data_IF_052694415490
#
_entry.id   IF_052694415490
#
_cell.length_a   1.000
_cell.length_b   1.000
_cell.length_c   1.000
_cell.angle_alpha   90.00
_cell.angle_beta   90.00
_cell.angle_gamma   90.00
#
_symmetry.space_group_name_H-M   'P 1'
#
loop_
_entity.id
_entity.type
_entity.pdbx_description
1 polymer ?
#
# COMPACT_ATOMS: atom_id res chain seq x y z
N UNK A 1 -27.41 4.32 -46.22
CA UNK A 1 -26.17 5.16 -46.12
C UNK A 1 -25.19 4.76 -45.65
N UNK A 2 -25.41 3.46 -44.47
CA UNK A 2 -24.29 3.14 -43.75
C UNK A 2 -23.21 2.46 -44.67
N UNK A 3 -23.26 1.61 -45.39
CA UNK A 3 -22.46 0.79 -46.61
C UNK A 3 -21.62 1.77 -47.41
N UNK A 4 -21.94 3.06 -47.98
CA UNK A 4 -21.71 4.33 -48.39
C UNK A 4 -20.42 4.45 -47.78
N UNK A 5 -20.24 4.89 -46.64
CA UNK A 5 -19.23 5.20 -45.97
C UNK A 5 -18.68 4.70 -45.43
N UNK A 6 -18.78 3.25 -45.38
CA UNK A 6 -17.36 2.06 -45.11
C UNK A 6 -16.72 1.62 -46.07
N UNK A 7 -17.00 2.34 -47.14
CA UNK A 7 -16.18 2.12 -48.79
C UNK A 7 -15.33 3.45 -48.57
N UNK A 8 -15.98 4.64 -48.62
CA UNK A 8 -15.30 5.57 -48.37
C UNK A 8 -14.11 5.87 -47.51
N UNK A 9 -14.42 4.99 -46.41
CA UNK A 9 -13.40 4.93 -45.21
C UNK A 9 -12.41 3.93 -45.38
N UNK A 10 -12.51 2.70 -46.23
CA UNK A 10 -11.70 1.61 -46.61
C UNK A 10 -10.73 2.23 -47.56
N UNK A 11 -11.44 3.12 -48.66
CA UNK A 11 -10.76 3.63 -49.72
C UNK A 11 -9.48 5.11 -49.35
N UNK A 12 -9.74 5.55 -48.06
CA UNK A 12 -9.00 6.68 -47.33
C UNK A 12 -7.52 5.64 -46.59
N UNK A 13 -8.23 4.86 -46.28
CA UNK A 13 -6.95 3.73 -45.27
C UNK A 13 -6.34 3.14 -46.00
N UNK A 14 -6.97 2.90 -47.42
CA UNK A 14 -5.70 2.42 -48.38
C UNK A 14 -5.25 2.88 -49.13
N UNK A 15 -5.23 4.44 -49.12
CA UNK A 15 -4.76 5.13 -49.20
C UNK A 15 -3.59 5.72 -49.28
N UNK A 16 -3.93 5.74 -47.59
CA UNK A 16 -2.62 6.17 -46.87
C UNK A 16 -1.70 4.77 -46.26
N UNK A 17 -2.01 3.56 -46.98
CA UNK A 17 -0.81 2.57 -46.89
C UNK A 17 0.42 2.78 -47.79
N UNK A 18 1.20 3.36 -47.56
CA UNK A 18 2.19 3.95 -47.82
C UNK A 18 3.87 2.98 -48.39
N UNK A 19 2.93 1.61 -48.07
CA UNK A 19 3.60 0.18 -48.69
C UNK A 19 3.43 -0.85 -49.57
N UNK A 20 3.73 -0.95 -51.14
CA UNK A 20 2.99 -1.84 -52.11
C UNK A 20 3.29 -3.37 -50.96
N UNK A 21 2.20 -3.86 -51.66
CA UNK A 21 1.34 -5.13 -50.62
C UNK A 21 2.38 -5.86 -51.63
N UNK A 22 3.43 -6.51 -51.14
CA UNK A 22 4.19 -7.61 -51.90
C UNK A 22 3.31 -8.86 -52.21
N UNK A 23 3.79 -9.25 -52.90
CA UNK A 23 2.91 -10.36 -54.09
C UNK A 23 2.93 -11.40 -53.32
N UNK A 24 1.57 -12.18 -53.02
CA UNK A 24 1.97 -13.50 -52.42
C UNK A 24 2.54 -14.61 -52.38
N UNK A 25 3.16 -14.66 -53.75
CA UNK A 25 4.23 -15.53 -53.96
C UNK A 25 5.66 -15.01 -53.24
N UNK A 26 6.27 -14.10 -52.56
CA UNK A 26 7.00 -14.20 -51.83
C UNK A 26 7.02 -14.07 -49.94
N UNK A 27 5.80 -14.29 -49.87
CA UNK A 27 5.08 -14.62 -48.54
C UNK A 27 5.44 -16.04 -48.29
N UNK A 28 6.54 -16.02 -47.39
CA UNK A 28 6.56 -17.59 -46.69
C UNK A 28 5.73 -17.45 -45.57
N UNK A 29 4.40 -18.28 -45.44
CA UNK A 29 4.50 -18.95 -44.40
C UNK A 29 4.59 -19.53 -43.61
N UNK A 30 5.66 -19.92 -42.75
CA UNK A 30 6.08 -20.95 -41.58
C UNK A 30 5.01 -20.76 -40.40
N UNK A 31 4.69 -22.40 -40.15
CA UNK A 31 3.26 -22.52 -39.43
C UNK A 31 4.07 -22.60 -37.94
N UNK A 32 5.75 -21.99 -37.84
CA UNK A 32 6.51 -22.29 -36.60
C UNK A 32 6.23 -20.49 -36.38
N UNK A 33 6.34 -19.26 -37.01
CA UNK A 33 6.05 -17.97 -37.02
C UNK A 33 4.76 -17.66 -36.43
N UNK A 34 3.79 -18.15 -36.89
CA UNK A 34 2.53 -17.88 -36.45
C UNK A 34 2.38 -18.02 -34.88
N UNK A 35 2.65 -19.79 -34.25
CA UNK A 35 2.88 -19.84 -32.72
C UNK A 35 3.63 -18.48 -32.06
N UNK A 36 4.50 -18.36 -32.49
CA UNK A 36 5.04 -17.43 -31.60
C UNK A 36 5.06 -16.29 -31.56
N UNK A 37 4.32 -15.42 -32.60
CA UNK A 37 3.97 -14.36 -33.09
C UNK A 37 2.34 -14.67 -32.07
N UNK A 38 1.52 -15.53 -32.00
CA UNK A 38 0.07 -15.93 -31.17
C UNK A 38 0.36 -15.71 -29.45
N UNK A 39 1.81 -16.16 -29.44
CA UNK A 39 2.48 -16.27 -28.29
C UNK A 39 2.43 -14.81 -27.09
N UNK A 40 3.61 -14.21 -28.21
CA UNK A 40 3.92 -12.27 -28.25
C UNK A 40 2.68 -11.65 -28.10
N UNK A 41 1.39 -11.99 -28.81
CA UNK A 41 0.27 -11.01 -28.42
C UNK A 41 -0.08 -11.55 -27.51
N UNK A 42 -0.10 -12.63 -26.71
CA UNK A 42 -0.81 -13.28 -25.88
C UNK A 42 -0.02 -12.42 -24.51
N UNK A 43 1.44 -12.45 -24.20
CA UNK A 43 1.74 -11.72 -23.27
C UNK A 43 2.09 -10.53 -23.24
N UNK A 44 2.04 -9.80 -24.77
CA UNK A 44 1.81 -8.29 -24.64
C UNK A 44 0.38 -7.92 -24.07
N UNK A 45 -0.71 -8.90 -24.20
CA UNK A 45 -1.73 -8.08 -23.61
C UNK A 45 -2.16 -8.68 -22.07
N UNK A 46 -1.48 -9.56 -21.76
CA UNK A 46 -1.12 -9.84 -20.43
C UNK A 46 -0.51 -8.49 -19.09
N UNK A 47 0.88 -8.18 -20.04
CA UNK A 47 1.61 -7.50 -19.55
C UNK A 47 0.78 -6.12 -19.22
N UNK A 48 0.27 -5.61 -20.56
CA UNK A 48 -0.68 -4.01 -20.49
C UNK A 48 -1.78 -4.11 -19.48
N UNK A 49 -2.33 -5.29 -19.15
CA UNK A 49 -3.32 -5.80 -18.18
C UNK A 49 -2.96 -5.60 -16.71
N UNK A 50 -1.84 -6.40 -16.32
CA UNK A 50 -0.76 -5.88 -15.00
C UNK A 50 -0.67 -4.91 -15.05
N UNK A 51 -0.04 -3.78 -16.16
CA UNK A 51 0.38 -2.61 -15.80
C UNK A 51 -0.80 -1.85 -15.91
N UNK A 52 -2.10 -2.07 -16.31
CA UNK A 52 -2.89 -0.87 -16.34
C UNK A 52 -3.77 -0.98 -14.62
N UNK A 53 -3.49 -2.10 -13.89
CA UNK A 53 -3.86 -2.76 -12.30
C UNK A 53 -3.19 -1.55 -11.52
N UNK A 54 -1.43 -1.70 -12.02
CA UNK A 54 -0.74 -0.86 -11.36
C UNK A 54 -0.98 0.57 -11.76
N UNK A 55 -1.35 0.76 -12.94
CA UNK A 55 -1.81 2.69 -12.83
C UNK A 55 -2.52 2.96 -11.84
N UNK A 56 -4.01 1.98 -12.15
CA UNK A 56 -4.82 2.23 -11.17
C UNK A 56 -4.85 2.44 -9.64
N UNK A 57 -3.37 1.89 -9.12
CA UNK A 57 -3.57 1.55 -7.93
C UNK A 57 -2.25 2.73 -7.47
N UNK A 58 -3.16 3.33 -6.35
CA UNK A 58 -2.43 4.20 -5.41
C UNK A 58 -1.75 4.08 -4.48
N UNK A 59 -0.74 4.68 -4.61
CA UNK A 59 0.90 5.14 -3.72
C UNK A 59 0.65 5.83 -2.48
N UNK A 60 0.64 5.62 -0.88
CA UNK A 60 1.05 6.69 0.24
C UNK A 60 2.48 7.69 0.04
N UNK A 61 2.43 8.62 -0.37
CA UNK A 61 3.83 9.48 0.07
C UNK A 61 3.95 10.11 1.05
N UNK A 62 4.66 9.86 2.12
CA UNK A 62 5.02 10.57 3.51
C UNK A 62 6.12 11.62 3.09
N UNK A 63 5.88 12.78 3.68
CA UNK A 63 6.75 13.90 3.48
C UNK A 63 6.98 14.22 5.01
N UNK A 64 8.23 14.56 5.34
CA UNK A 64 8.20 14.98 6.85
C UNK A 64 8.67 16.69 6.76
N UNK A 65 7.70 17.36 7.70
CA UNK A 65 8.07 18.97 7.63
C UNK A 65 8.56 19.05 9.08
N UNK A 66 8.87 20.35 9.21
CA UNK A 66 8.83 21.00 10.69
C UNK A 66 7.35 21.60 10.94
N UNK A 67 6.95 21.16 12.17
CA UNK A 67 5.59 22.08 12.54
C UNK A 67 5.50 23.04 12.88
N UNK A 68 5.09 24.21 12.22
CA UNK A 68 5.00 25.41 12.48
C UNK A 68 3.39 26.25 13.52
N UNK A 69 2.59 24.92 13.79
CA UNK A 69 2.01 25.06 14.90
C UNK A 69 1.71 24.40 16.01
N UNK A 70 2.87 25.42 16.79
CA UNK A 70 2.88 24.74 18.17
C UNK A 70 2.48 25.30 19.20
N UNK A 71 1.41 25.83 19.18
CA UNK A 71 0.62 26.47 19.50
C UNK A 71 -0.83 26.33 20.05
N UNK A 72 -1.37 25.05 19.21
CA UNK A 72 -2.66 24.84 19.23
C UNK A 72 -2.59 23.97 20.21
N UNK A 73 -4.19 23.79 20.84
CA UNK A 73 -5.10 23.32 22.03
C UNK A 73 -4.83 21.94 21.51
N UNK A 74 -4.05 20.96 22.13
CA UNK A 74 -4.15 19.59 21.74
C UNK A 74 -5.28 18.90 22.33
N UNK A 75 -6.16 18.59 21.79
CA UNK A 75 -7.29 17.47 22.49
C UNK A 75 -6.70 16.40 23.08
N UNK A 76 -6.92 15.81 23.95
CA UNK A 76 -6.68 13.94 24.60
C UNK A 76 -7.64 13.77 24.70
N UNK A 77 -8.17 12.20 24.04
CA UNK A 77 -9.14 11.67 24.49
C UNK A 77 -8.89 10.67 25.30
N UNK A 78 -9.09 10.26 26.50
CA UNK A 78 -8.80 8.82 26.97
C UNK A 78 -10.07 8.13 27.95
N UNK A 79 -9.94 6.91 27.48
CA UNK A 79 -10.94 5.82 28.34
C UNK A 79 -10.12 5.14 28.77
N UNK A 80 -10.16 4.81 30.38
CA UNK A 80 -8.97 3.94 31.06
C UNK A 80 -9.86 3.09 31.99
N UNK A 81 -10.01 2.30 32.13
CA UNK A 81 -10.62 1.38 33.41
C UNK A 81 -9.72 0.90 34.44
N UNK A 82 -9.59 1.71 35.88
CA UNK A 82 -8.64 1.39 36.89
C UNK A 82 -9.44 0.33 37.63
N UNK A 83 -8.68 -0.40 38.47
CA UNK A 83 -9.28 -2.17 39.36
C UNK A 83 -9.77 -1.07 40.85
N UNK A 84 -9.81 0.43 40.57
CA UNK A 84 -10.40 0.76 42.19
C UNK A 84 -11.66 1.23 41.95
N UNK A 85 -12.38 1.69 42.97
CA UNK A 85 -13.60 2.29 43.43
C UNK A 85 -13.26 3.96 42.80
N UNK A 86 -14.10 4.41 42.19
CA UNK A 86 -14.05 5.87 41.19
C UNK A 86 -14.17 6.63 42.63
N UNK A 87 -14.52 6.74 43.66
CA UNK A 87 -14.09 7.91 44.88
C UNK A 87 -13.03 7.82 45.33
N UNK A 88 -11.82 7.24 44.91
CA UNK A 88 -11.20 6.56 45.25
C UNK A 88 -9.65 7.05 44.04
N UNK A 89 -10.28 7.30 42.81
CA UNK A 89 -9.44 7.88 41.78
C UNK A 89 -9.78 9.02 41.19
N UNK A 90 -8.83 10.11 41.67
CA UNK A 90 -8.10 11.37 40.81
C UNK A 90 -7.64 11.32 39.70
N UNK A 91 -8.29 12.36 38.61
CA UNK A 91 -6.97 12.47 37.35
C UNK A 91 -6.79 13.86 37.19
N UNK A 92 -5.62 14.34 37.57
CA UNK A 92 -4.93 15.63 37.61
C UNK A 92 -4.06 16.09 36.32
N UNK A 93 -3.79 17.32 36.09
CA UNK A 93 -3.08 17.16 34.44
C UNK A 93 -1.66 18.50 35.31
N UNK A 94 -0.74 18.21 34.83
CA UNK A 94 0.14 18.52 35.84
C UNK A 94 1.40 19.39 33.97
N UNK A 95 1.31 20.25 34.14
CA UNK A 95 2.08 21.04 33.04
C UNK A 95 3.39 20.67 33.77
N UNK A 96 4.09 21.25 32.54
CA UNK A 96 6.48 21.08 32.70
C UNK A 96 6.53 21.78 33.92
N UNK A 97 5.83 22.99 34.18
CA UNK A 97 6.30 23.82 35.57
C UNK A 97 5.16 23.26 37.09
N UNK A 98 5.16 22.14 36.48
CA UNK A 98 4.12 21.42 37.91
C UNK A 98 2.88 21.96 38.21
N UNK A 99 2.06 23.06 37.28
CA UNK A 99 0.80 23.68 37.99
C UNK A 99 -0.20 22.83 37.14
N UNK A 100 -1.04 22.92 38.46
CA UNK A 100 -2.19 22.01 38.23
C UNK A 100 -3.28 22.95 37.69
N UNK A 101 -3.93 22.46 36.84
CA UNK A 101 -4.27 23.21 35.48
C UNK A 101 -6.21 22.37 35.95
N UNK A 102 -7.19 22.86 35.99
CA UNK A 102 -8.53 22.12 36.66
C UNK A 102 -8.71 21.08 34.92
N UNK A 103 -8.73 19.82 35.19
CA UNK A 103 -9.73 19.02 34.26
C UNK A 103 -10.75 18.92 34.38
N UNK A 104 -11.19 19.84 33.05
CA UNK A 104 -12.79 19.84 32.74
C UNK A 104 -13.12 19.36 31.93
N UNK A 105 -13.81 17.77 32.18
CA UNK A 105 -14.44 17.20 31.06
C UNK A 105 -14.36 15.59 31.07
N UNK A 106 -13.74 15.53 32.77
CA UNK A 106 -13.59 13.55 32.34
C UNK A 106 -14.71 13.06 33.45
N UNK A 107 -15.21 12.24 32.98
CA UNK A 107 -16.57 11.97 33.53
C UNK A 107 -16.56 10.20 34.19
N UNK A 108 -16.68 9.92 35.39
CA UNK A 108 -16.40 8.54 35.86
C UNK A 108 -17.32 7.87 36.41
N UNK A 109 -17.47 6.60 35.75
CA UNK A 109 -18.77 5.63 35.58
C UNK A 109 -18.13 4.76 35.90
N UNK A 110 -19.23 4.01 37.56
CA UNK A 110 -18.51 3.01 38.10
C UNK A 110 -18.87 1.93 37.01
N UNK A 111 -17.88 0.61 36.71
CA UNK A 111 -17.47 -0.91 35.81
C UNK A 111 -17.94 -1.92 36.78
N UNK A 112 -19.34 -2.57 36.38
CA UNK A 112 -19.40 -3.82 37.20
C UNK A 112 -18.31 -4.94 36.33
N UNK A 113 -17.92 -5.54 37.68
CA UNK A 113 -16.51 -6.23 37.91
C UNK A 113 -16.65 -7.33 36.51
N UNK A 114 -15.91 -7.10 35.13
CA UNK A 114 -14.59 -8.48 35.20
C UNK A 114 -13.31 -7.60 34.44
N UNK A 115 -12.62 -7.55 35.17
CA UNK A 115 -11.19 -7.16 34.74
C UNK A 115 -10.67 -8.50 34.52
N UNK A 116 -11.41 -9.57 33.66
CA UNK A 116 -10.56 -10.46 33.25
C UNK A 116 -11.65 -11.23 32.01
N UNK A 117 -10.88 -10.88 31.13
CA UNK A 117 -10.93 -11.89 29.80
C UNK A 117 -11.90 -12.96 30.01
N UNK A 118 -12.90 -13.06 29.81
CA UNK A 118 -13.89 -13.99 29.14
C UNK A 118 -14.90 -13.81 28.02
N UNK A 119 -14.59 -12.95 27.49
CA UNK A 119 -15.65 -12.79 25.91
C UNK A 119 -14.78 -13.38 24.99
N UNK A 120 -14.99 -14.78 24.73
CA UNK A 120 -14.45 -15.39 23.40
C UNK A 120 -15.04 -14.73 22.34
N UNK A 121 -14.98 -13.63 21.81
CA UNK A 121 -15.39 -13.32 20.43
C UNK A 121 -14.55 -13.24 19.70
N UNK A 122 -14.42 -13.56 18.07
CA UNK A 122 -12.96 -14.20 17.27
C UNK A 122 -12.67 -12.11 16.98
N UNK A 123 -13.62 -11.90 16.98
CA UNK A 123 -13.04 -10.47 16.33
C UNK A 123 -11.85 -9.84 17.29
N UNK A 124 -11.87 -9.85 18.78
CA UNK A 124 -11.06 -8.83 19.40
C UNK A 124 -9.69 -9.54 19.15
N UNK A 125 -9.81 -10.88 19.37
CA UNK A 125 -8.49 -11.53 19.13
C UNK A 125 -7.43 -11.32 17.65
N UNK A 126 -8.37 -11.18 16.36
CA UNK A 126 -8.14 -11.17 15.79
C UNK A 126 -7.54 -9.53 15.75
N UNK A 127 -8.34 -8.45 16.33
CA UNK A 127 -7.44 -7.13 16.75
C UNK A 127 -5.73 -7.35 17.34
N UNK A 128 -6.28 -7.51 18.37
CA UNK A 128 -5.21 -7.56 19.47
C UNK A 128 -3.81 -8.64 18.60
N UNK A 129 -4.23 -9.33 17.81
CA UNK A 129 -3.51 -10.24 17.00
C UNK A 129 -2.38 -9.09 16.40
N UNK A 130 -3.32 -8.26 15.43
CA UNK A 130 -2.97 -7.24 14.46
C UNK A 130 -2.54 -6.44 14.76
N UNK A 131 -2.60 -5.83 16.31
CA UNK A 131 -2.05 -4.87 17.25
C UNK A 131 -0.34 -5.11 17.89
N UNK A 132 -0.08 -6.61 18.16
CA UNK A 132 0.91 -6.72 18.63
C UNK A 132 1.79 -7.22 17.29
N UNK A 133 1.45 -7.64 16.15
CA UNK A 133 2.00 -7.27 14.75
C UNK A 133 2.22 -6.06 14.35
N UNK A 134 1.62 -5.14 14.49
CA UNK A 134 1.66 -3.96 14.24
C UNK A 134 2.67 -2.97 15.09
N UNK A 135 2.55 -3.65 16.76
CA UNK A 135 3.87 -3.07 17.30
C UNK A 135 5.10 -3.43 16.86
N UNK A 136 5.52 -4.95 16.59
CA UNK A 136 6.87 -5.53 16.10
C UNK A 136 7.22 -4.77 14.45
N UNK A 137 6.28 -4.26 13.91
CA UNK A 137 6.17 -4.11 12.13
C UNK A 137 5.83 -2.24 12.17
N UNK A 138 6.48 -1.81 12.40
CA UNK A 138 6.36 0.01 12.34
C UNK A 138 6.07 0.28 10.63
N UNK A 139 6.61 -0.91 9.28
CA UNK A 139 6.43 -0.78 8.28
C UNK A 139 4.48 -1.00 7.95
N UNK A 140 4.28 -1.62 8.45
CA UNK A 140 2.61 -1.86 7.96
C UNK A 140 2.25 -0.91 8.26
N UNK A 141 1.94 0.55 8.35
CA UNK A 141 1.29 1.67 8.80
C UNK A 141 0.68 1.77 7.20
N UNK A 142 1.49 1.76 5.94
CA UNK A 142 0.48 1.89 4.48
C UNK A 142 -0.81 0.82 4.61
N UNK A 143 -0.38 -0.09 4.99
CA UNK A 143 -1.50 -1.61 4.86
C UNK A 143 -2.61 -0.86 5.75
N UNK A 144 -2.39 -0.07 6.83
CA UNK A 144 -3.27 -0.05 8.06
C UNK A 144 -4.34 1.08 7.03
N UNK A 145 -3.63 2.10 6.16
CA UNK A 145 -4.39 3.44 5.73
C UNK A 145 -5.06 3.22 4.45
N UNK A 146 -4.46 2.00 3.70
CA UNK A 146 -5.23 1.75 2.38
C UNK A 146 -6.68 0.59 2.52
N UNK A 147 -6.43 -0.04 3.73
CA UNK A 147 -7.61 -0.95 4.87
C UNK A 147 -8.70 -0.78 5.55
N UNK A 148 -7.73 1.04 6.38
CA UNK A 148 -9.03 1.89 6.45
C UNK A 148 -9.74 2.73 5.52
N UNK A 149 -9.34 3.43 4.80
CA UNK A 149 -10.25 3.91 3.45
C UNK A 149 -11.28 3.21 2.68
N UNK A 150 -10.98 1.66 2.89
CA UNK A 150 -11.91 0.99 2.48
C UNK A 150 -12.78 0.45 3.68
N UNK A 151 -13.42 1.29 4.78
CA UNK A 151 -14.54 0.56 5.33
C UNK A 151 -14.20 -0.05 6.48
N UNK A 152 -13.60 -0.97 6.88
CA UNK A 152 -13.36 -1.90 8.13
C UNK A 152 -13.63 -1.05 9.24
N UNK A 153 -14.43 -1.69 9.79
CA UNK A 153 -14.85 -1.28 11.23
C UNK A 153 -13.53 -1.67 12.57
N UNK A 154 -12.72 -0.44 12.55
CA UNK A 154 -11.62 -1.02 13.80
C UNK A 154 -12.12 -0.40 15.28
N UNK A 155 -13.70 0.12 15.38
CA UNK A 155 -14.11 0.45 16.34
C UNK A 155 -13.80 -1.10 17.39
N UNK A 156 -13.82 -0.76 18.52
CA UNK A 156 -14.00 -1.62 20.05
C UNK A 156 -15.66 -2.08 20.24
N UNK A 157 -16.17 -2.72 20.00
CA UNK A 157 -17.17 -3.24 20.33
C UNK A 157 -18.32 -2.14 21.44
N UNK A 158 -19.58 -1.89 21.11
CA UNK A 158 -19.80 -1.04 22.42
C UNK A 158 -20.03 -1.94 23.60
N UNK A 159 -19.88 -1.24 25.17
CA UNK A 159 -19.95 -1.68 26.16
C UNK A 159 -21.04 -2.31 26.10
N UNK A 160 -21.26 -3.89 26.62
CA UNK A 160 -22.65 -4.45 26.93
C UNK A 160 -22.34 -4.91 28.43
N UNK A 161 -22.95 -3.77 29.03
CA UNK A 161 -23.52 -4.34 30.54
C UNK A 161 -24.58 -3.01 31.65
N UNK A 162 -25.18 -3.28 31.88
CA UNK A 162 -26.23 -2.12 32.57
C UNK A 162 -25.63 -2.62 34.06
N UNK A 163 -24.75 -1.76 35.14
CA UNK A 163 -24.95 -1.98 36.36
C UNK A 163 -25.78 -2.79 37.52
N UNK A 164 -26.17 -3.75 37.87
CA UNK A 164 -27.10 -4.07 38.88
C UNK A 164 -26.22 -4.89 40.24
N UNK A 165 -25.62 -4.40 41.13
CA UNK A 165 -25.82 -4.71 42.58
C UNK A 165 -24.97 -4.49 43.55
N UNK A 166 -25.13 -3.38 44.54
CA UNK A 166 -24.39 -3.52 45.23
C UNK A 166 -23.75 -4.50 47.01
N UNK A 167 -22.83 -5.26 46.56
CA UNK A 167 -22.66 -6.33 47.85
C UNK A 167 -22.14 -4.90 49.24
N UNK A 168 -23.12 -4.98 49.84
CA UNK A 168 -22.89 -4.74 51.35
C UNK A 168 -22.31 -5.76 51.89
N UNK A 169 -21.17 -5.74 52.43
CA UNK A 169 -20.34 -6.55 53.58
C UNK A 169 -19.75 -5.67 54.49
N UNK A 170 -19.78 -5.53 55.80
CA UNK A 170 -19.19 -4.84 56.38
C UNK A 170 -18.23 -5.66 56.99
N UNK A 171 -17.06 -5.72 56.62
CA UNK A 171 -15.73 -5.49 57.65
C UNK A 171 -14.03 -5.28 56.65
N UNK A 172 -12.97 -4.77 57.52
CA UNK A 172 -12.02 -4.25 57.24
C UNK A 172 -11.78 -3.22 56.18
N UNK A 173 -11.60 -1.86 56.85
CA UNK A 173 -10.72 -0.82 56.20
C UNK A 173 -9.51 -1.06 55.29
N UNK A 174 -8.75 -2.10 54.64
CA UNK A 174 -7.55 -1.93 53.65
C UNK A 174 -8.08 -1.47 52.79
N UNK A 175 -7.88 0.18 52.83
CA UNK A 175 -8.33 0.32 51.63
C UNK A 175 -7.17 0.11 50.33
N UNK A 176 -7.22 -1.16 49.84
CA UNK A 176 -5.59 -1.89 49.18
C UNK A 176 -5.99 -1.02 47.93
N UNK A 177 -5.45 -0.27 47.27
CA UNK A 177 -4.84 0.47 46.41
C UNK A 177 -4.42 -0.86 45.32
N UNK A 178 -5.20 -0.94 43.90
CA UNK A 178 -5.02 -1.72 43.18
C UNK A 178 -5.06 -0.41 41.66
N UNK A 179 -3.58 -0.44 41.34
CA UNK A 179 -3.17 0.35 40.18
C UNK A 179 -3.53 -0.36 38.64
N UNK A 180 -4.28 -2.06 38.50
CA UNK A 180 -4.43 -2.55 37.88
C UNK A 180 -5.42 -2.05 36.84
N UNK A 181 -5.02 -1.72 35.71
CA UNK A 181 -5.77 -1.12 34.70
C UNK A 181 -5.23 -1.66 33.55
N UNK A 182 -6.80 -1.25 32.87
CA UNK A 182 -6.83 -1.33 30.74
C UNK A 182 -6.97 -0.35 30.46
N UNK A 183 -6.22 -0.05 29.13
CA UNK A 183 -6.68 1.63 28.27
C UNK A 183 -7.59 0.92 27.44
N UNK A 184 -9.06 1.21 27.51
CA UNK A 184 -9.88 1.33 26.45
C UNK A 184 -9.46 1.71 24.95
N UNK A 185 -9.20 2.88 24.88
CA UNK A 185 -8.90 4.16 23.89
C UNK A 185 -7.98 5.03 24.30
N UNK A 186 -7.24 5.42 23.85
CA UNK A 186 -5.88 6.35 23.67
C UNK A 186 -6.02 7.29 22.12
N UNK A 187 -6.72 8.42 22.48
CA UNK A 187 -6.00 9.53 21.13
C UNK A 187 -6.05 10.82 21.47
N UNK A 188 -5.20 11.04 20.47
CA UNK A 188 -4.96 12.47 19.88
C UNK A 188 -5.75 14.01 18.63
N UNK A 189 -6.19 14.71 19.33
CA UNK A 189 -6.95 15.36 18.45
C UNK A 189 -7.84 15.11 18.02
N UNK A 190 -8.37 15.27 16.64
CA UNK A 190 -9.59 14.68 15.94
C UNK A 190 -9.63 13.05 15.83
N UNK A 191 -10.70 12.60 16.10
CA UNK A 191 -10.72 10.88 15.64
C UNK A 191 -11.25 10.95 14.52
N UNK A 192 -10.72 10.21 13.80
CA UNK A 192 -10.62 9.52 12.46
C UNK A 192 -11.28 8.00 12.52
N UNK A 193 -12.24 7.28 12.19
CA UNK A 193 -12.59 6.28 12.29
C UNK A 193 -11.61 5.32 11.25
N UNK A 194 -11.34 4.10 11.76
CA UNK A 194 -9.95 3.27 11.04
C UNK A 194 -8.81 3.42 11.69
N UNK A 195 -8.23 4.11 12.11
CA UNK A 195 -6.95 4.67 13.23
C UNK A 195 -7.10 3.38 14.60
N UNK A 196 -6.21 2.12 14.67
CA UNK A 196 -5.73 1.99 15.54
C UNK A 196 -4.84 2.63 16.12
N UNK A 197 -4.97 2.46 17.55
CA UNK A 197 -4.05 3.37 18.37
C UNK A 197 -2.76 2.44 19.37
N UNK A 198 -1.90 2.58 19.40
CA UNK A 198 -0.85 1.93 19.99
C UNK A 198 -1.10 1.10 21.28
N UNK A 199 -1.79 2.09 22.59
CA UNK A 199 -2.37 1.32 23.09
C UNK A 199 -3.49 1.25 23.46
N UNK A 200 -4.81 1.18 22.37
CA UNK A 200 -5.73 0.86 22.38
C UNK A 200 -6.02 -0.86 22.92
N UNK A 201 -6.86 -1.13 24.10
CA UNK A 201 -6.98 -2.79 24.45
C UNK A 201 -6.05 -2.95 25.38
N UNK A 202 -4.98 -2.54 25.78
CA UNK A 202 -4.08 -2.82 26.81
C UNK A 202 -4.48 -2.94 27.90
N UNK A 203 -3.73 -3.95 28.39
CA UNK A 203 -3.84 -4.42 30.11
C UNK A 203 -2.92 -4.28 30.90
N UNK A 204 -2.83 -3.62 31.85
CA UNK A 204 -1.97 -4.22 33.27
C UNK A 204 -2.21 -4.28 34.63
N UNK A 205 -1.96 -5.38 34.67
CA UNK A 205 -2.17 -6.35 35.78
C UNK A 205 -1.06 -6.59 37.07
N UNK A 206 -1.10 -5.83 38.33
CA UNK A 206 -0.44 -5.86 39.14
C UNK A 206 -0.96 -6.18 40.66
N UNK A 207 -0.41 -7.38 41.00
CA UNK A 207 -0.93 -7.30 42.68
C UNK A 207 -0.04 -6.54 43.51
N UNK A 208 0.66 -6.05 43.58
CA UNK A 208 1.30 -4.53 44.22
C UNK A 208 0.84 -3.11 44.65
N UNK A 209 0.92 -2.89 45.60
CA UNK A 209 -0.49 -1.96 45.90
C UNK A 209 0.56 0.00 45.95
N UNK A 210 1.81 -0.76 45.87
CA UNK A 210 2.97 0.59 45.68
C UNK A 210 3.45 0.20 44.09
N UNK A 211 2.29 0.69 43.65
CA UNK A 211 3.69 0.66 41.74
C UNK A 211 2.92 1.74 41.15
N UNK A 212 3.91 1.96 40.26
CA UNK A 212 4.22 3.06 39.66
C UNK A 212 4.22 2.32 38.23
N UNK A 213 3.09 2.95 37.11
CA UNK A 213 3.24 3.08 35.78
C UNK A 213 3.16 4.01 35.26
N UNK A 214 4.35 4.22 34.10
CA UNK A 214 4.83 5.28 33.49
C UNK A 214 4.73 5.21 31.84
N UNK A 215 3.82 6.03 31.30
CA UNK A 215 3.65 6.01 29.79
C UNK A 215 4.51 6.93 29.27
N UNK A 216 5.90 6.95 28.89
CA UNK A 216 6.46 8.05 27.74
C UNK A 216 5.94 7.94 26.40
N UNK A 217 4.82 9.30 26.11
CA UNK A 217 4.01 9.13 25.07
C UNK A 217 4.64 10.31 23.96
N UNK A 218 5.52 9.90 23.00
CA UNK A 218 5.72 10.86 22.00
C UNK A 218 4.54 11.50 20.90
N UNK A 219 4.18 12.48 20.42
CA UNK A 219 2.87 12.60 19.76
C UNK A 219 3.50 13.27 18.55
N UNK A 220 3.08 12.93 16.93
CA UNK A 220 3.25 13.55 16.36
C UNK A 220 2.27 14.07 15.21
N UNK A 221 2.17 15.15 14.93
CA UNK A 221 1.10 16.13 14.26
C UNK A 221 1.37 15.24 12.71
N UNK A 222 0.14 14.60 12.23
CA UNK A 222 0.06 13.85 11.01
C UNK A 222 -1.16 14.81 10.13
N UNK A 223 -0.49 15.16 8.59
CA UNK A 223 -1.69 15.82 7.90
C UNK A 223 -1.97 14.52 7.00
N UNK A 224 -3.34 14.24 6.70
CA UNK A 224 -3.80 13.63 5.62
C UNK A 224 -4.41 14.37 4.39
N UNK A 225 -3.92 14.21 3.80
CA UNK A 225 -4.51 14.77 2.33
C UNK A 225 -4.82 13.77 1.14
N UNK A 226 -6.05 12.81 1.41
CA UNK A 226 -6.49 11.87 0.45
C UNK A 226 -7.36 12.31 -0.45
N UNK A 227 -8.01 12.12 -1.39
CA UNK A 227 -9.22 12.05 -2.54
C UNK A 227 -10.37 12.07 -1.79
N UNK A 228 -10.58 11.09 -0.51
CA UNK A 228 -12.23 11.22 0.53
C UNK A 228 -11.84 12.10 1.63
N UNK A 229 -10.78 12.15 2.13
CA UNK A 229 -10.83 12.41 3.41
C UNK A 229 -9.18 13.90 3.54
N UNK A 230 -9.37 15.00 4.04
CA UNK A 230 -8.34 15.91 4.47
C UNK A 230 -8.61 16.23 6.14
N UNK A 231 -7.58 15.42 6.73
CA UNK A 231 -7.65 15.80 8.23
C UNK A 231 -6.56 15.59 8.67
N UNK A 232 -6.66 16.66 10.33
CA UNK A 232 -5.47 16.75 10.82
C UNK A 232 -5.50 15.86 11.89
N UNK A 233 -4.59 14.68 11.77
CA UNK A 233 -4.58 14.02 12.66
C UNK A 233 -3.38 13.86 13.50
N UNK A 234 -3.09 12.84 14.85
CA UNK A 234 -1.75 12.70 15.52
C UNK A 234 -1.67 11.14 15.31
N UNK A 235 -0.57 11.14 15.22
CA UNK A 235 0.19 9.51 15.33
C UNK A 235 1.03 9.56 16.91
N UNK A 236 1.57 8.55 17.03
CA UNK A 236 2.07 8.74 18.56
C UNK A 236 2.87 7.41 18.99
N UNK A 237 3.79 7.28 19.06
CA UNK A 237 4.47 5.92 19.87
C UNK A 237 4.43 6.19 21.25
N UNK A 238 4.86 4.72 21.81
CA UNK A 238 4.93 4.94 23.74
C UNK A 238 6.15 4.13 24.06
N UNK A 239 6.14 4.66 24.92
CA UNK A 239 7.35 3.55 25.98
C UNK A 239 6.91 3.32 27.47
N UNK A 240 6.80 2.36 27.44
CA UNK A 240 6.25 2.11 29.05
C UNK A 240 7.54 1.38 30.22
N UNK A 241 7.37 1.89 31.49
CA UNK A 241 7.82 1.69 32.36
C UNK A 241 7.38 1.30 33.96
N UNK A 242 7.36 0.31 34.38
CA UNK A 242 7.04 -0.31 35.75
C UNK A 242 7.64 -0.25 36.78
N UNK A 243 7.94 0.02 37.64
CA UNK A 243 8.39 0.23 39.41
C UNK A 243 7.55 -0.11 40.24
N UNK A 244 8.04 -0.96 40.96
CA UNK A 244 7.42 -1.13 42.49
C UNK A 244 8.57 0.18 43.33
N UNK A 245 7.44 0.24 44.28
CA UNK A 245 8.16 1.68 45.10
C UNK A 245 8.32 1.19 46.63
N UNK A 246 9.36 1.32 46.79
CA UNK A 246 9.72 0.45 47.91
C UNK A 246 10.95 1.26 49.09
N UNK A 247 9.97 2.15 49.72
CA UNK A 247 11.00 3.34 50.53
C UNK A 247 12.15 2.73 51.52
N UNK A 248 11.72 1.87 51.94
CA UNK A 248 12.89 1.07 52.51
C UNK A 248 13.86 0.30 52.02
N UNK A 249 13.57 0.24 50.53
CA UNK A 249 14.74 -0.36 49.33
C UNK A 249 15.29 0.78 48.38
N UNK A 250 15.40 2.49 49.32
CA UNK A 250 15.55 3.22 48.72
C UNK A 250 14.90 3.28 47.01
N UNK A 251 13.64 2.80 47.30
CA UNK A 251 13.21 3.32 46.03
C UNK A 251 11.56 4.15 46.24
N UNK A 252 12.30 5.89 46.61
CA UNK A 252 11.47 6.70 46.19
C UNK A 252 10.61 6.68 45.33
N UNK A 253 9.41 7.31 45.54
CA UNK A 253 8.21 8.00 44.59
C UNK A 253 6.56 7.63 44.52
N UNK A 254 5.73 8.04 43.84
CA UNK A 254 4.65 8.34 43.74
C UNK A 254 4.00 6.91 43.35
N UNK A 255 3.05 6.16 43.63
CA UNK A 255 2.64 5.11 43.47
C UNK A 255 1.51 5.78 42.30
N UNK A 256 0.79 5.39 41.55
CA UNK A 256 -0.17 5.72 40.34
C UNK A 256 -0.13 5.23 38.67
N UNK A 257 -0.81 6.00 37.73
CA UNK A 257 -0.57 5.52 37.11
C UNK A 257 0.08 6.88 35.88
N UNK A 258 0.89 7.24 35.40
CA UNK A 258 1.38 8.33 34.57
C UNK A 258 1.78 8.20 33.49
N UNK A 259 0.63 9.57 32.35
CA UNK A 259 0.59 9.65 30.96
C UNK A 259 1.65 10.49 31.02
N UNK A 260 2.86 10.80 30.38
CA UNK A 260 3.71 11.85 29.97
C UNK A 260 3.93 11.71 28.44
N UNK A 261 3.21 12.76 27.77
CA UNK A 261 3.10 13.10 26.99
C UNK A 261 4.08 14.44 26.14
N UNK A 262 4.69 14.28 25.37
CA UNK A 262 5.66 15.53 24.30
C UNK A 262 4.99 15.46 22.85
N UNK A 263 5.44 16.50 22.90
CA UNK A 263 4.73 17.13 21.31
C UNK A 263 6.13 16.77 19.80
N UNK A 264 6.45 16.11 19.42
CA UNK A 264 7.30 16.38 18.69
C UNK A 264 7.40 17.47 17.13
N UNK A 265 8.87 17.90 16.78
CA UNK A 265 8.69 18.79 16.05
C UNK A 265 8.58 18.91 14.88
N UNK A 266 8.42 17.58 14.56
CA UNK A 266 8.15 16.78 13.05
C UNK A 266 6.66 16.82 13.04
N UNK A 267 6.52 17.17 11.75
CA UNK A 267 5.28 16.88 10.85
C UNK A 267 4.92 16.03 9.43
N UNK A 268 4.22 14.99 9.76
CA UNK A 268 3.81 14.15 8.58
C UNK A 268 2.85 14.28 8.06
N UNK A 269 3.06 14.49 6.49
CA UNK A 269 2.07 14.70 5.68
C UNK A 269 1.91 13.92 4.81
N UNK A 270 0.32 13.15 4.70
CA UNK A 270 0.57 11.57 4.37
C UNK A 270 -0.38 12.24 2.88
N UNK A 271 0.27 12.13 1.75
CA UNK A 271 -0.75 12.57 0.79
C UNK A 271 -0.72 11.28 -0.17
N UNK A 272 -2.03 10.82 -0.95
CA UNK A 272 -2.30 9.52 -1.80
C UNK A 272 -1.68 10.66 -3.21
N UNK A 273 -0.48 9.72 -3.60
CA UNK A 273 -0.22 9.79 -5.19
C UNK A 273 -0.40 8.96 -6.30
N UNK A 274 -1.20 9.40 -7.18
CA UNK A 274 -0.66 8.52 -8.64
C UNK A 274 -0.30 8.26 -9.68
N UNK A 275 0.30 7.57 -10.26
CA UNK A 275 1.17 8.11 -11.65
C UNK A 275 0.76 8.72 -12.36
N UNK A 276 1.23 9.47 -13.40
CA UNK A 276 0.43 10.69 -14.32
C UNK A 276 0.73 9.40 -15.52
N UNK A 277 -0.34 10.23 -16.46
CA UNK A 277 -1.32 9.60 -17.90
C UNK A 277 0.52 9.29 -18.49
N UNK A 278 0.99 10.45 -18.86
CA UNK A 278 2.50 10.47 -19.39
C UNK A 278 3.26 9.10 -19.37
N UNK A 279 3.44 8.91 -17.69
CA UNK A 279 4.60 8.26 -17.59
C UNK A 279 3.73 6.47 -17.73
N UNK A 280 2.82 6.20 -17.54
CA UNK A 280 2.08 4.74 -17.46
C UNK A 280 2.21 4.59 -19.49
N UNK A 281 1.86 5.73 -20.61
CA UNK A 281 1.66 5.73 -22.12
C UNK A 281 3.30 5.58 -22.29
N UNK A 282 4.15 6.06 -21.87
CA UNK A 282 5.83 5.57 -21.98
C UNK A 282 6.31 3.68 -21.39
N UNK A 283 5.38 3.08 -20.29
CA UNK A 283 6.15 2.03 -19.87
C UNK A 283 4.93 1.53 -20.98
N UNK A 284 3.96 1.61 -21.39
CA UNK A 284 2.94 0.72 -22.49
C UNK A 284 3.31 0.53 -23.43
N UNK A 285 4.52 1.96 -23.89
CA UNK A 285 5.46 1.87 -25.68
C UNK A 285 6.29 1.05 -24.98
N UNK A 286 7.35 1.14 -24.04
CA UNK A 286 7.88 0.17 -23.67
C UNK A 286 7.78 -1.27 -23.63
N UNK A 287 6.10 -1.71 -23.37
CA UNK A 287 6.22 -2.78 -22.99
C UNK A 287 5.91 -3.81 -24.70
N UNK A 288 5.10 -2.65 -25.39
CA UNK A 288 5.02 -3.10 -26.65
C UNK A 288 6.60 -3.18 -27.70
N UNK A 289 7.30 -2.17 -27.44
CA UNK A 289 8.75 -2.37 -28.32
C UNK A 289 9.48 -3.31 -28.05
N UNK A 290 9.56 -3.78 -26.69
CA UNK A 290 10.18 -4.44 -25.87
C UNK A 290 9.88 -6.23 -26.57
N UNK A 291 8.60 -6.21 -26.69
CA UNK A 291 8.24 -7.71 -27.09
C UNK A 291 8.59 -7.85 -28.30
N UNK A 292 8.51 -6.58 -29.41
CA UNK A 292 8.78 -6.91 -30.76
C UNK A 292 10.05 -7.43 -31.23
N UNK A 293 10.71 -6.24 -30.04
CA UNK A 293 11.94 -6.15 -30.07
C UNK A 293 12.71 -7.84 -29.68
N UNK A 294 12.11 -8.01 -28.85
CA UNK A 294 12.81 -9.68 -28.07
C UNK A 294 12.61 -10.77 -29.02
N UNK A 295 11.06 -10.87 -29.88
CA UNK A 295 10.25 -11.79 -30.70
C UNK A 295 11.48 -11.95 -31.78
N UNK A 296 11.99 -10.92 -32.51
CA UNK A 296 12.98 -10.60 -33.83
C UNK A 296 14.38 -11.39 -32.96
N UNK A 297 14.94 -11.21 -32.06
CA UNK A 297 16.47 -11.58 -31.01
C UNK A 297 15.74 -13.11 -31.25
N UNK A 298 14.44 -13.55 -30.57
CA UNK A 298 14.27 -15.32 -30.09
C UNK A 298 13.88 -16.21 -31.37
N UNK A 299 13.49 -15.28 -32.86
CA UNK A 299 13.48 -16.32 -34.15
C UNK A 299 15.05 -16.19 -34.46
N UNK A 300 15.90 -15.24 -34.53
CA UNK A 300 17.02 -15.34 -34.85
C UNK A 300 17.76 -16.71 -34.26
N UNK A 301 17.98 -16.38 -32.54
CA UNK A 301 18.80 -17.66 -32.12
C UNK A 301 17.90 -18.93 -31.87
N UNK A 302 16.57 -19.07 -32.14
CA UNK A 302 15.83 -20.61 -32.47
C UNK A 302 16.64 -20.95 -33.55
N UNK A 303 16.62 -19.99 -34.45
CA UNK A 303 17.51 -20.80 -36.31
C UNK A 303 18.34 -20.69 -35.79
N UNK A 304 19.70 -20.58 -35.30
CA UNK A 304 20.87 -20.58 -34.75
C UNK A 304 20.82 -21.98 -33.81
N UNK A 305 20.45 -22.08 -33.07
CA UNK A 305 20.39 -23.48 -32.16
C UNK A 305 19.96 -24.43 -32.87
N UNK A 306 18.88 -24.33 -33.65
CA UNK A 306 18.06 -25.46 -34.29
C UNK A 306 19.21 -25.72 -35.84
N UNK A 307 19.82 -24.65 -36.32
CA UNK A 307 21.17 -25.20 -37.17
C UNK A 307 22.44 -25.46 -36.44
N UNK A 308 22.56 -25.33 -35.36
CA UNK A 308 23.85 -26.29 -34.20
C UNK A 308 23.43 -27.53 -34.10
N UNK A 309 22.00 -27.55 -33.87
CA UNK A 309 21.56 -29.11 -33.90
C UNK A 309 21.58 -30.02 -34.62
N UNK A 310 21.16 -29.27 -35.76
CA UNK A 310 20.94 -30.01 -37.36
C UNK A 310 22.20 -30.68 -37.78
N UNK A 311 23.54 -29.53 -37.49
CA UNK A 311 25.18 -29.84 -37.89
C UNK A 311 25.87 -31.03 -36.88
N UNK A 312 25.24 -30.81 -35.48
CA UNK A 312 25.73 -31.52 -34.51
C UNK A 312 24.89 -33.17 -34.93
N UNK A 313 24.28 -33.42 -35.01
CA UNK A 313 23.47 -34.76 -35.19
C UNK A 313 23.30 -35.13 -36.53
N UNK A 314 24.25 -34.85 -37.50
CA UNK A 314 23.90 -35.49 -38.85
C UNK A 314 22.84 -35.84 -39.46
N UNK A 315 21.72 -35.22 -38.92
CA UNK A 315 20.58 -35.40 -40.04
C UNK A 315 20.56 -34.69 -41.09
N UNK A 316 19.83 -35.41 -42.23
CA UNK A 316 20.86 -35.28 -43.68
C UNK A 316 20.18 -33.81 -44.32
N UNK A 317 20.97 -33.18 -45.59
CA UNK A 317 20.86 -32.09 -45.78
C UNK A 317 19.53 -30.98 -45.72
N UNK A 318 19.48 -30.42 -44.95
CA UNK A 318 18.36 -29.55 -45.09
C UNK A 318 18.57 -28.73 -46.63
N UNK A 319 17.95 -29.67 -47.80
CA UNK A 319 18.28 -28.80 -49.44
C UNK A 319 17.16 -27.30 -48.79
N UNK A 320 17.66 -26.13 -49.03
CA UNK A 320 16.92 -25.32 -49.57
C UNK A 320 16.60 -25.44 -51.22
N UNK A 321 15.07 -25.12 -51.53
CA UNK A 321 14.66 -25.17 -52.29
C UNK A 321 15.25 -24.20 -53.52
N UNK A 322 16.18 -24.40 -54.20
CA UNK A 322 16.94 -23.27 -55.43
C UNK A 322 15.52 -23.23 -56.45
N UNK A 323 15.26 -21.71 -56.26
CA UNK A 323 14.00 -21.28 -57.29
C UNK A 323 14.88 -21.28 -58.90
N UNK A 324 14.77 -22.56 -59.43
CA UNK A 324 15.30 -21.82 -61.07
C UNK A 324 14.52 -21.00 -61.57
N UNK A 325 15.04 -20.02 -62.23
CA UNK A 325 14.45 -18.87 -63.06
C UNK A 325 14.47 -19.50 -64.27
N UNK A 326 13.66 -19.58 -65.25
CA UNK A 326 13.42 -20.00 -66.50
C UNK A 326 14.02 -18.80 -67.08
N UNK A 327 15.39 -18.86 -67.85
CA UNK A 327 16.19 -18.30 -69.15
C UNK A 327 15.06 -17.97 -69.74
N UNK A 328 14.99 -16.64 -70.29
CA UNK A 328 14.02 -15.87 -71.33
C UNK A 328 14.86 -15.68 -72.45
N UNK A 329 14.84 -16.50 -73.70
CA UNK A 329 14.76 -16.74 -74.91
C UNK A 329 15.34 -14.89 -75.12
N UNK A 330 16.93 -15.30 -76.00
CA UNK A 330 17.36 -14.99 -77.35
C UNK A 330 16.07 -14.62 -78.21
N UNK A 331 15.85 -13.08 -78.35
CA UNK A 331 15.91 -12.78 -80.10
C UNK A 331 15.04 -11.27 -79.61
N UNK A 332 16.16 -10.00 -79.99
CA UNK A 332 15.23 -9.00 -81.08
C UNK A 332 15.15 -7.90 -80.62
N UNK A 333 16.01 -6.56 -80.62
CA UNK A 333 15.54 -5.32 -80.42
C UNK A 333 17.09 -4.73 -81.78
N UNK A 334 16.17 -4.84 -82.77
CA UNK A 334 16.65 -3.70 -83.93
C UNK A 334 15.47 -2.28 -83.22
N UNK A 335 16.58 -1.40 -83.73
CA UNK A 335 15.64 -0.43 -83.82
C UNK A 335 16.40 0.83 -84.91
N UNK A 336 15.65 1.43 -85.85
CA UNK A 336 16.36 2.06 -87.22
C UNK A 336 16.47 3.38 -86.40
N UNK A 337 17.37 3.84 -87.26
CA UNK A 337 17.79 5.46 -87.64
C UNK A 337 18.76 5.91 -87.24
N UNK A 338 19.74 6.44 -87.57
CA UNK A 338 20.06 7.33 -88.91
C UNK A 338 21.02 7.49 -90.30
N UNK A 339 20.74 7.81 -90.83
CA UNK A 339 21.52 7.96 -92.08
C UNK A 339 22.42 9.26 -91.76
N UNK A 340 23.73 9.31 -92.19
CA UNK A 340 23.80 9.77 -93.90
C UNK A 340 25.36 10.01 -94.04
N UNK A 341 25.79 9.70 -95.54
CA UNK A 341 26.72 9.36 -96.21
C UNK A 341 27.98 10.06 -96.41
N UNK A 342 29.37 9.91 -96.39
CA UNK A 342 30.32 10.28 -97.27
C UNK A 342 31.65 9.94 -96.66
N UNK A 343 32.32 9.27 -97.31
CA UNK A 343 33.10 9.15 -99.07
C UNK A 343 34.81 9.36 -98.77
N UNK A 344 35.41 8.45 -99.02
CA UNK A 344 36.66 8.60 -99.87
C UNK A 344 37.91 9.53 -98.87
N UNK A 345 38.86 9.06 -98.20
CA UNK A 345 39.96 8.37 -99.12
C UNK A 345 40.55 7.16 -98.04
#
# INVERSE_FOLDING_TARGET
MRRLYRKKALSLVKELDAFPKVPESYVETTATGGTVSLIAFTAMALLAFFEFFVYRDTWMKYEYEVDKDFSSKLRINIDITVAMKCQHVGADILDLAETMITSNGIQYEPVSRSLSILLHTNRLWTLLLIQNRLREEHSLQEVLYKSVLKGAPTALPPREGTASEPLTGFHQCIAAYNFSHRIDHLSFGEEIPGIINPLDGTEKITSNHNEMFQYFITVVPTKLHTSKVSADTHQFSVTERERVINHAAGSHGVSGIFMKYDTSSLMVTVSEQHMPLWQFLVRLCGIIGGIFSTTGMIHGFVGFCFDIVCCRFKLGPYKPREVVLPDPHVNNCAAPLLTDNHVQE
#
